data_IF_610599494037
#
_entry.id   IF_610599494037
#
_cell.length_a   1.000
_cell.length_b   1.000
_cell.length_c   1.000
_cell.angle_alpha   90.00
_cell.angle_beta   90.00
_cell.angle_gamma   90.00
#
_symmetry.space_group_name_H-M   'P 1'
#
loop_
_entity.id
_entity.type
_entity.pdbx_description
1 polymer ?
#
# COMPACT_ATOMS: atom_id res chain seq x y z
N UNK A 1 30.79 -2.73 -81.83
CA UNK A 1 30.21 -3.16 -80.78
C UNK A 1 30.10 -2.04 -79.73
N UNK A 2 29.37 -0.86 -80.76
CA UNK A 2 28.22 -0.94 -80.50
C UNK A 2 27.07 -1.66 -79.03
N UNK A 3 25.76 -1.04 -79.41
CA UNK A 3 25.35 0.29 -79.40
C UNK A 3 24.32 1.07 -78.31
N UNK A 4 24.49 2.38 -78.24
CA UNK A 4 22.65 3.52 -78.10
C UNK A 4 22.00 2.91 -76.97
N UNK A 5 21.48 3.69 -76.24
CA UNK A 5 20.67 5.39 -76.41
C UNK A 5 21.06 6.14 -75.29
N UNK A 6 20.92 7.39 -75.42
CA UNK A 6 19.95 8.56 -75.87
C UNK A 6 19.12 8.42 -75.02
N UNK A 7 17.80 9.40 -74.38
CA UNK A 7 17.94 10.60 -74.32
C UNK A 7 17.62 11.38 -73.26
N UNK A 8 18.23 12.61 -72.44
CA UNK A 8 17.67 13.78 -73.01
C UNK A 8 15.95 14.56 -72.13
N UNK A 9 15.62 15.49 -71.52
CA UNK A 9 16.46 16.54 -71.41
C UNK A 9 15.78 17.66 -70.53
N UNK A 10 16.48 18.39 -69.28
CA UNK A 10 15.98 19.57 -69.55
C UNK A 10 15.16 20.36 -68.22
N UNK A 11 15.80 21.49 -67.16
CA UNK A 11 15.42 22.35 -66.60
C UNK A 11 15.19 23.26 -67.65
N UNK A 12 14.49 24.74 -66.95
CA UNK A 12 14.65 25.53 -65.93
C UNK A 12 13.90 26.73 -65.10
N UNK A 13 14.81 26.93 -64.16
CA UNK A 13 14.54 28.55 -63.57
C UNK A 13 13.35 29.35 -63.25
N UNK A 14 13.35 29.97 -62.07
CA UNK A 14 13.07 31.38 -61.57
C UNK A 14 11.89 32.17 -62.23
N UNK A 15 11.33 32.65 -60.58
CA UNK A 15 11.63 34.74 -60.35
C UNK A 15 10.69 34.51 -58.91
N UNK A 16 10.85 36.01 -58.38
CA UNK A 16 10.16 35.68 -57.08
C UNK A 16 9.56 37.33 -57.08
N UNK A 17 8.83 37.26 -56.10
CA UNK A 17 8.08 38.95 -55.38
C UNK A 17 7.61 38.82 -54.45
N UNK A 18 7.56 40.21 -54.00
CA UNK A 18 7.28 40.63 -52.63
C UNK A 18 5.70 40.97 -52.56
N UNK A 19 5.38 41.35 -51.74
CA UNK A 19 5.70 41.81 -50.13
C UNK A 19 4.52 42.38 -49.47
N UNK A 20 4.32 42.65 -48.00
CA UNK A 20 3.43 43.72 -47.16
C UNK A 20 2.37 43.10 -47.48
N UNK A 21 1.35 42.96 -46.33
CA UNK A 21 1.24 43.34 -44.89
C UNK A 21 -0.64 43.29 -44.61
N UNK A 22 -0.88 43.28 -43.15
CA UNK A 22 -0.23 43.76 -42.00
C UNK A 22 -1.55 43.48 -41.07
N UNK A 23 -1.05 43.51 -39.79
CA UNK A 23 -2.01 43.86 -38.23
C UNK A 23 -3.50 42.68 -37.75
N UNK A 24 -2.66 42.55 -36.78
CA UNK A 24 -3.76 42.42 -35.17
C UNK A 24 -4.19 41.52 -35.06
N UNK A 25 -3.85 40.60 -33.86
CA UNK A 25 -4.28 39.56 -33.09
C UNK A 25 -5.80 39.89 -32.13
N UNK A 26 -6.78 39.01 -31.73
CA UNK A 26 -6.21 38.44 -30.81
C UNK A 26 -7.26 36.71 -30.78
N UNK A 27 -6.95 35.72 -29.91
CA UNK A 27 -7.84 34.97 -29.32
C UNK A 27 -7.99 33.42 -29.72
N UNK A 28 -7.02 32.52 -29.05
CA UNK A 28 -6.81 30.91 -29.36
C UNK A 28 -7.43 30.31 -28.20
N UNK A 29 -8.98 30.04 -28.21
CA UNK A 29 -9.54 28.81 -27.43
C UNK A 29 -9.14 27.82 -27.15
N UNK A 30 -8.39 27.11 -26.12
CA UNK A 30 -8.38 25.61 -25.59
C UNK A 30 -8.52 25.16 -26.28
N UNK A 31 -7.93 23.93 -27.37
CA UNK A 31 -8.14 22.76 -27.63
C UNK A 31 -8.84 21.52 -26.88
N UNK A 32 -10.22 21.69 -26.70
CA UNK A 32 -10.47 20.64 -25.11
C UNK A 32 -9.97 19.04 -25.97
N UNK A 33 -9.74 18.53 -24.90
CA UNK A 33 -9.12 17.09 -24.90
C UNK A 33 -10.38 16.18 -25.54
N UNK A 34 -10.59 16.07 -26.14
CA UNK A 34 -11.41 14.38 -26.71
C UNK A 34 -11.04 13.24 -25.97
N UNK A 35 -11.55 12.74 -25.06
CA UNK A 35 -11.71 11.28 -24.89
C UNK A 35 -11.78 10.38 -26.41
N UNK A 36 -11.15 10.68 -27.17
CA UNK A 36 -11.66 9.61 -28.18
C UNK A 36 -11.60 8.04 -27.96
N UNK A 37 -11.99 7.11 -27.49
CA UNK A 37 -11.79 5.78 -27.81
C UNK A 37 -11.03 5.55 -29.16
N UNK A 38 -10.09 5.12 -29.11
CA UNK A 38 -9.07 3.89 -29.50
C UNK A 38 -9.64 2.90 -28.88
N UNK A 39 -10.28 1.81 -29.78
CA UNK A 39 -10.78 0.48 -28.93
C UNK A 39 -10.06 -0.08 -27.88
N UNK A 40 -9.40 -0.03 -27.13
CA UNK A 40 -8.95 -0.66 -25.82
C UNK A 40 -9.51 -2.00 -25.65
N UNK A 41 -8.75 -3.16 -25.43
CA UNK A 41 -9.32 -4.27 -25.51
C UNK A 41 -9.92 -4.27 -23.66
N UNK A 42 -11.00 -4.80 -23.70
CA UNK A 42 -11.74 -5.17 -22.03
C UNK A 42 -10.59 -5.54 -21.12
N UNK A 43 -9.90 -4.92 -20.37
CA UNK A 43 -9.06 -4.88 -19.54
C UNK A 43 -8.72 -6.76 -19.15
N UNK A 44 -7.88 -7.07 -19.82
CA UNK A 44 -7.49 -8.38 -19.35
C UNK A 44 -7.48 -8.49 -17.82
N UNK A 45 -7.87 -9.94 -17.28
CA UNK A 45 -8.04 -10.20 -15.91
C UNK A 45 -6.09 -10.21 -15.61
N UNK A 46 -6.14 -9.30 -14.42
CA UNK A 46 -4.34 -9.44 -14.46
C UNK A 46 -4.47 -10.84 -13.06
N UNK A 47 -2.90 -11.77 -13.85
CA UNK A 47 -3.02 -12.89 -13.44
C UNK A 47 -2.76 -12.50 -11.50
N UNK A 48 -3.21 -13.38 -11.15
CA UNK A 48 -2.94 -13.22 -9.82
C UNK A 48 -1.74 -13.18 -9.21
N UNK A 49 -1.46 -12.31 -8.27
CA UNK A 49 -0.02 -11.59 -8.55
C UNK A 49 0.48 -13.41 -7.33
N UNK A 50 2.24 -13.03 -7.83
CA UNK A 50 2.91 -14.08 -7.05
C UNK A 50 2.68 -14.04 -5.41
N UNK A 51 3.27 -15.27 -4.78
CA UNK A 51 3.17 -15.55 -3.09
C UNK A 51 4.18 -14.47 -2.69
N UNK A 52 3.90 -13.69 -1.71
CA UNK A 52 3.59 -12.56 -1.00
C UNK A 52 5.09 -12.38 -0.77
N UNK A 53 5.77 -11.63 -0.61
CA UNK A 53 7.24 -11.24 0.06
C UNK A 53 7.54 -11.00 1.39
N UNK A 54 7.79 -11.66 2.50
CA UNK A 54 7.63 -10.96 3.93
C UNK A 54 8.69 -10.28 4.46
N UNK A 55 8.37 -9.49 5.55
CA UNK A 55 9.34 -8.76 6.07
C UNK A 55 8.64 -8.98 7.28
N UNK A 56 9.74 -8.99 8.92
CA UNK A 56 9.42 -9.45 9.83
C UNK A 56 8.94 -7.99 10.54
N UNK A 57 9.67 -7.03 10.31
CA UNK A 57 9.11 -5.57 10.91
C UNK A 57 7.74 -4.99 10.57
N UNK A 58 6.97 -4.13 11.16
CA UNK A 58 6.01 -3.12 10.62
C UNK A 58 6.27 -2.41 9.30
N UNK A 59 5.31 -2.21 8.39
CA UNK A 59 5.85 -1.45 7.47
C UNK A 59 6.05 -0.36 7.88
N UNK A 60 6.08 0.78 8.47
CA UNK A 60 6.82 1.63 8.76
C UNK A 60 8.35 1.73 9.03
N UNK A 61 8.53 0.33 9.06
CA UNK A 61 10.58 0.30 9.51
C UNK A 61 10.94 0.23 8.33
N UNK A 62 10.41 0.24 7.24
CA UNK A 62 11.32 0.08 5.91
C UNK A 62 10.76 0.92 4.61
N UNK A 63 11.52 1.56 4.28
CA UNK A 63 11.24 2.61 2.88
C UNK A 63 10.84 1.82 1.57
N UNK A 64 9.88 2.10 0.71
CA UNK A 64 9.59 1.52 -0.52
C UNK A 64 9.55 2.98 -1.52
N UNK A 65 10.40 2.16 -2.32
CA UNK A 65 11.06 3.48 -3.50
C UNK A 65 11.03 2.91 -4.63
N UNK A 66 10.60 3.62 -6.09
CA UNK A 66 10.60 3.01 -7.02
C UNK A 66 12.18 2.90 -7.77
N UNK A 67 12.97 2.13 -8.16
CA UNK A 67 13.40 1.44 -8.75
C UNK A 67 13.90 0.83 -9.78
N UNK A 68 14.84 1.00 -10.83
CA UNK A 68 15.52 0.19 -12.37
C UNK A 68 14.68 -1.35 -11.63
N UNK A 69 13.88 -1.66 -12.06
CA UNK A 69 13.44 -3.27 -12.54
C UNK A 69 12.23 -3.44 -11.32
N UNK A 70 11.70 -2.58 -10.39
CA UNK A 70 10.79 -2.75 -9.41
C UNK A 70 11.06 -1.44 -8.85
N UNK A 71 10.99 -1.93 -7.28
CA UNK A 71 10.79 -1.07 -6.01
C UNK A 71 11.83 -1.71 -5.32
N UNK A 72 12.78 -0.95 -4.65
CA UNK A 72 13.59 -1.21 -3.51
C UNK A 72 13.06 -0.75 -2.04
N UNK A 73 13.13 -2.08 -1.45
CA UNK A 73 12.63 -1.90 0.21
C UNK A 73 13.99 -1.78 0.59
N UNK A 74 14.01 -0.47 1.40
CA UNK A 74 15.08 -0.44 2.77
C UNK A 74 14.51 -0.58 3.89
N UNK A 75 15.23 -1.29 4.78
CA UNK A 75 15.23 -1.26 5.76
C UNK A 75 16.32 -0.57 6.79
N UNK A 76 15.09 0.94 7.61
CA UNK A 76 15.27 1.67 8.52
C UNK A 76 16.68 1.35 9.23
N UNK A 77 16.72 0.32 10.15
CA UNK A 77 17.15 -0.13 10.84
C UNK A 77 18.77 -0.35 10.61
N UNK A 78 18.65 -1.63 10.06
CA UNK A 78 20.08 -1.76 9.70
C UNK A 78 20.60 -1.76 8.10
N UNK A 79 19.87 -0.84 6.95
CA UNK A 79 20.49 -0.32 6.24
C UNK A 79 19.96 -1.56 4.97
N UNK A 80 19.85 -2.48 5.29
CA UNK A 80 19.84 -3.44 3.91
C UNK A 80 18.58 -3.03 3.21
N UNK A 81 19.09 -3.33 1.98
CA UNK A 81 17.75 -3.38 0.44
C UNK A 81 17.37 -4.51 0.15
N UNK A 82 16.30 -4.71 -0.60
CA UNK A 82 16.05 -5.74 -1.50
C UNK A 82 14.67 -5.39 -2.74
N UNK A 83 15.70 -5.47 -3.65
CA UNK A 83 15.07 -5.16 -5.24
C UNK A 83 13.73 -6.21 -5.41
N UNK A 84 12.94 -5.44 -5.64
CA UNK A 84 11.51 -6.41 -5.65
C UNK A 84 10.57 -6.35 -6.92
N UNK A 85 10.28 -7.11 -7.45
CA UNK A 85 9.40 -6.73 -8.67
C UNK A 85 8.19 -5.59 -9.01
N UNK A 86 7.99 -5.09 -9.79
CA UNK A 86 6.78 -4.18 -10.11
C UNK A 86 5.64 -4.70 -9.77
N UNK A 87 5.39 -5.65 -10.01
CA UNK A 87 4.03 -6.38 -9.72
C UNK A 87 3.72 -7.24 -8.14
N UNK A 88 4.91 -6.69 -7.11
CA UNK A 88 4.84 -7.76 -6.30
C UNK A 88 3.98 -7.96 -4.50
N UNK A 89 3.23 -8.35 -4.17
CA UNK A 89 2.68 -8.60 -2.90
C UNK A 89 3.51 -8.47 -1.67
N UNK A 90 3.75 -7.21 -0.60
CA UNK A 90 4.24 -7.14 0.01
C UNK A 90 3.67 -7.65 1.17
N UNK A 91 4.32 -8.42 2.29
CA UNK A 91 3.80 -8.47 3.67
C UNK A 91 4.40 -7.98 5.04
N UNK A 92 4.04 -7.28 5.38
CA UNK A 92 5.08 -6.58 6.88
C UNK A 92 4.16 -7.82 8.44
N UNK A 93 4.46 -7.84 9.38
CA UNK A 93 4.28 -8.43 10.45
C UNK A 93 2.46 -7.12 11.02
N UNK A 94 2.48 -6.29 10.43
CA UNK A 94 1.21 -4.91 10.78
C UNK A 94 0.53 -5.04 9.75
N UNK A 95 0.83 -5.06 8.57
CA UNK A 95 0.12 -4.88 7.48
C UNK A 95 0.84 -5.73 5.95
N UNK A 96 -0.27 -5.24 5.04
CA UNK A 96 0.60 -5.51 3.25
C UNK A 96 0.28 -4.25 2.47
N UNK A 97 1.28 -4.56 1.40
CA UNK A 97 1.82 -3.42 0.08
C UNK A 97 1.66 -4.31 -0.67
N UNK A 98 0.70 -3.62 -1.64
CA UNK A 98 0.51 -4.14 -2.91
C UNK A 98 1.33 -3.11 -4.34
N UNK A 99 2.06 -3.87 -5.29
CA UNK A 99 2.96 -3.14 -6.03
C UNK A 99 2.31 -3.19 -7.21
N UNK A 100 1.47 -3.84 -7.65
CA UNK A 100 0.60 -3.84 -9.05
C UNK A 100 -0.49 -2.27 -9.20
N UNK A 101 0.36 -1.50 -9.76
CA UNK A 101 -0.24 -0.29 -9.23
C UNK A 101 -1.11 0.29 -10.60
N UNK A 102 -1.10 -1.04 -11.46
CA UNK A 102 -1.87 -1.14 -12.68
C UNK A 102 -2.97 -2.47 -12.81
N UNK A 103 -2.42 -3.41 -11.95
CA UNK A 103 -3.05 -4.71 -11.84
C UNK A 103 -4.12 -4.07 -10.90
N UNK A 104 -4.77 -5.32 -9.93
CA UNK A 104 -6.00 -5.23 -9.01
C UNK A 104 -5.70 -4.26 -8.01
N UNK A 105 -5.34 -4.24 -7.43
CA UNK A 105 -4.66 -3.53 -6.23
C UNK A 105 -4.98 -1.99 -6.75
N UNK A 106 -4.32 -1.57 -7.82
CA UNK A 106 -4.53 0.12 -8.43
C UNK A 106 -5.73 0.27 -8.92
N UNK A 107 -6.76 -0.72 -9.39
CA UNK A 107 -7.66 -1.13 -9.98
C UNK A 107 -8.65 -1.12 -9.04
N UNK A 108 -8.77 -1.52 -7.37
CA UNK A 108 -9.43 -1.40 -6.50
C UNK A 108 -9.42 -0.17 -5.54
N UNK A 109 -8.17 0.17 -5.83
CA UNK A 109 -7.71 1.68 -5.19
C UNK A 109 -8.86 2.52 -5.64
N UNK A 110 -8.39 3.10 -7.22
CA UNK A 110 -8.58 3.91 -8.03
C UNK A 110 -10.56 3.88 -7.97
N UNK A 111 -11.30 3.07 -7.74
CA UNK A 111 -12.84 2.22 -7.63
C UNK A 111 -12.78 3.08 -6.68
N UNK A 112 -12.66 2.73 -5.32
CA UNK A 112 -12.82 2.81 -3.87
C UNK A 112 -12.46 4.94 -3.94
N UNK A 113 -11.73 5.23 -4.66
CA UNK A 113 -11.39 6.56 -4.54
C UNK A 113 -12.69 7.10 -5.56
N UNK A 114 -12.66 7.03 -6.79
CA UNK A 114 -13.96 7.31 -7.54
C UNK A 114 -15.27 7.04 -7.36
N UNK A 115 -15.60 6.22 -6.59
CA UNK A 115 -16.93 6.04 -5.79
C UNK A 115 -17.74 6.66 -4.54
N UNK A 116 -16.20 7.15 -3.54
CA UNK A 116 -16.39 7.88 -2.20
C UNK A 116 -15.79 8.92 -1.99
N UNK A 117 -15.06 9.72 -2.68
CA UNK A 117 -14.20 10.75 -2.84
C UNK A 117 -13.19 10.53 -1.63
N UNK A 118 -12.53 9.47 -0.91
CA UNK A 118 -11.92 9.23 -0.13
C UNK A 118 -10.83 8.33 -0.06
N UNK A 119 -9.42 8.30 0.43
CA UNK A 119 -8.64 7.06 0.55
C UNK A 119 -9.52 5.77 1.20
N UNK A 120 -9.15 4.70 0.34
CA UNK A 120 -9.89 3.70 0.73
C UNK A 120 -9.56 3.15 2.43
N UNK A 121 -10.30 2.58 2.88
CA UNK A 121 -9.67 1.78 4.47
C UNK A 121 -9.01 0.99 3.94
N UNK A 122 -8.62 0.43 5.29
CA UNK A 122 -7.20 -0.93 5.02
C UNK A 122 -7.81 -2.19 4.64
N UNK A 123 -9.24 -2.70 5.55
CA UNK A 123 -9.70 -3.76 5.35
C UNK A 123 -10.69 -4.05 4.09
N UNK A 124 -11.47 -2.85 4.04
CA UNK A 124 -12.19 -2.91 2.54
C UNK A 124 -11.54 -3.08 1.30
N UNK A 125 -10.21 -2.31 1.59
CA UNK A 125 -9.55 -2.37 0.01
C UNK A 125 -9.14 -3.50 0.23
N UNK A 126 -8.47 -4.63 1.33
CA UNK A 126 -8.14 -5.67 1.03
C UNK A 126 -8.91 -6.68 1.01
N UNK A 127 -10.24 -6.18 1.06
CA UNK A 127 -11.78 -7.15 0.41
C UNK A 127 -11.72 -7.50 -0.87
N UNK A 128 -11.77 -6.55 -1.28
CA UNK A 128 -12.08 -6.30 -3.11
C UNK A 128 -10.56 -6.65 -3.75
N UNK A 129 -9.41 -6.16 -3.00
CA UNK A 129 -8.59 -7.02 -4.05
C UNK A 129 -8.22 -8.61 -3.70
N UNK A 130 -8.83 -9.06 -2.07
CA UNK A 130 -8.76 -9.98 -2.70
C UNK A 130 -9.95 -10.96 -3.24
N UNK A 131 -10.88 -10.30 -3.60
CA UNK A 131 -12.15 -10.91 -4.32
C UNK A 131 -11.77 -10.53 -5.84
N UNK A 132 -11.01 -9.66 -6.23
CA UNK A 132 -10.37 -9.23 -7.48
C UNK A 132 -9.26 -10.44 -8.10
N UNK A 133 -8.30 -10.67 -7.15
CA UNK A 133 -7.65 -11.95 -7.11
C UNK A 133 -7.83 -13.50 -7.24
N UNK A 134 -9.15 -13.26 -6.64
CA UNK A 134 -9.96 -14.69 -7.04
C UNK A 134 -10.76 -14.92 -8.26
N UNK A 135 -10.69 -13.59 -8.66
CA UNK A 135 -10.75 -13.77 -10.65
C UNK A 135 -12.52 -12.70 -10.75
N UNK A 136 -12.90 -12.21 -9.47
CA UNK A 136 -14.16 -11.17 -10.06
C UNK A 136 -13.60 -10.03 -10.76
N UNK A 137 -14.63 -9.40 -11.94
CA UNK A 137 -14.24 -8.32 -12.72
C UNK A 137 -14.07 -7.02 -11.82
N UNK A 138 -13.45 -6.16 -12.06
CA UNK A 138 -13.73 -5.06 -11.58
C UNK A 138 -15.46 -4.02 -12.11
N UNK A 139 -15.93 -4.31 -12.50
CA UNK A 139 -17.29 -4.13 -12.64
C UNK A 139 -18.62 -5.07 -11.65
N UNK A 140 -17.99 -6.00 -11.23
CA UNK A 140 -18.71 -6.57 -9.64
C UNK A 140 -18.29 -6.05 -8.43
N UNK A 141 -17.51 -5.59 -8.13
CA UNK A 141 -16.85 -4.86 -7.10
C UNK A 141 -17.61 -3.29 -7.80
N UNK A 142 -17.90 -2.49 -8.70
CA UNK A 142 -17.82 -1.24 -9.20
C UNK A 142 -19.63 -1.29 -8.71
N UNK A 143 -20.57 -2.71 -9.02
CA UNK A 143 -21.77 -2.95 -8.39
C UNK A 143 -21.86 -3.21 -7.22
N UNK A 144 -20.72 -3.00 -6.66
CA UNK A 144 -21.11 -3.61 -5.00
C UNK A 144 -21.01 -1.98 -4.71
N UNK A 145 -20.27 -1.38 -4.71
CA UNK A 145 -20.02 -0.03 -4.70
C UNK A 145 -21.17 1.33 -4.79
N UNK A 146 -22.45 1.09 -6.11
CA UNK A 146 -23.27 1.66 -6.41
C UNK A 146 -24.37 1.22 -6.15
N UNK A 147 -24.35 -0.01 -5.30
CA UNK A 147 -25.82 -0.34 -4.54
C UNK A 147 -25.01 0.11 -2.88
N UNK A 148 -24.09 0.30 -2.41
CA UNK A 148 -23.98 0.39 -0.98
C UNK A 148 -24.42 1.89 -0.70
N UNK A 149 -24.86 2.07 0.79
CA UNK A 149 -25.44 2.82 1.67
C UNK A 149 -24.70 4.27 1.43
N UNK A 150 -23.05 4.09 1.37
CA UNK A 150 -22.57 5.16 1.61
C UNK A 150 -22.43 5.72 0.03
N UNK A 151 -22.26 5.23 -1.42
CA UNK A 151 -23.16 5.70 -2.18
C UNK A 151 -24.45 6.30 -2.54
N UNK A 152 -24.95 5.76 -2.21
CA UNK A 152 -26.56 6.56 -2.06
C UNK A 152 -26.76 7.36 -1.09
N UNK A 153 -25.92 7.53 -0.75
CA UNK A 153 -25.90 9.29 0.44
C UNK A 153 -25.06 10.17 0.05
N UNK A 154 -24.05 9.72 -0.38
CA UNK A 154 -23.36 10.66 -1.83
C UNK A 154 -23.52 10.80 -2.80
N UNK A 155 -24.76 10.42 -3.83
CA UNK A 155 -25.07 10.83 -5.07
C UNK A 155 -26.46 10.86 -4.80
N UNK A 156 -27.27 10.29 -4.15
CA UNK A 156 -28.53 10.45 -3.83
C UNK A 156 -29.27 9.45 -4.79
N UNK A 157 -30.42 10.10 -5.77
CA UNK A 157 -31.17 9.30 -6.80
C UNK A 157 -31.03 10.13 -7.79
N UNK A 158 -30.12 10.18 -8.92
CA UNK A 158 -29.52 11.00 -9.82
C UNK A 158 -30.01 10.73 -11.69
N UNK A 159 -30.84 11.23 -12.26
CA UNK A 159 -30.80 11.21 -13.54
C UNK A 159 -29.15 10.85 -14.12
N UNK A 160 -29.19 10.62 -15.35
CA UNK A 160 -28.06 10.16 -16.30
C UNK A 160 -27.25 11.60 -16.58
N UNK A 161 -27.98 12.43 -16.55
CA UNK A 161 -26.75 13.71 -16.59
C UNK A 161 -26.19 13.99 -14.94
N UNK A 162 -26.96 13.99 -14.16
CA UNK A 162 -26.46 14.44 -12.75
C UNK A 162 -25.80 13.54 -12.45
N UNK A 163 -25.83 12.11 -13.09
CA UNK A 163 -24.74 10.98 -12.50
C UNK A 163 -23.41 11.42 -13.04
N UNK A 164 -23.43 11.57 -14.07
CA UNK A 164 -21.93 11.73 -14.83
C UNK A 164 -21.37 13.30 -14.19
N UNK A 165 -22.13 14.56 -13.98
CA UNK A 165 -21.80 15.30 -13.49
C UNK A 165 -21.21 15.16 -12.12
N UNK A 166 -21.62 14.35 -11.23
CA UNK A 166 -21.43 14.29 -9.91
C UNK A 166 -19.98 13.26 -10.13
N UNK A 167 -19.61 12.28 -11.52
CA UNK A 167 -18.80 11.69 -11.62
C UNK A 167 -17.51 12.29 -11.76
N UNK A 168 -17.82 13.44 -13.11
CA UNK A 168 -16.49 14.16 -12.76
C UNK A 168 -16.49 15.18 -12.00
N UNK A 169 -16.98 16.08 -11.38
CA UNK A 169 -16.60 16.65 -10.14
C UNK A 169 -16.09 15.67 -8.90
N UNK A 170 -16.23 14.05 -8.72
CA UNK A 170 -15.96 13.35 -7.70
C UNK A 170 -14.43 12.98 -8.32
N UNK A 171 -14.89 12.31 -9.68
CA UNK A 171 -13.80 11.73 -9.58
C UNK A 171 -12.57 12.26 -10.19
N UNK A 172 -12.86 13.10 -11.15
CA UNK A 172 -11.90 14.26 -12.21
C UNK A 172 -11.65 15.34 -11.78
N UNK A 173 -12.58 15.93 -10.14
CA UNK A 173 -11.93 16.95 -9.53
C UNK A 173 -12.41 18.51 -10.57
N UNK A 174 -13.27 18.35 -11.79
CA UNK A 174 -13.12 19.11 -13.09
C UNK A 174 -15.20 18.95 -13.42
N UNK A 175 -15.49 19.78 -13.68
CA UNK A 175 -17.13 19.90 -14.72
C UNK A 175 -16.58 18.75 -15.74
N UNK A 176 -17.72 18.53 -16.33
CA UNK A 176 -17.67 17.63 -17.81
C UNK A 176 -17.34 18.86 -19.08
N UNK A 177 -17.08 18.57 -19.80
CA UNK A 177 -17.34 19.33 -21.07
C UNK A 177 -18.65 18.81 -22.19
N UNK A 178 -19.16 19.52 -22.74
CA UNK A 178 -20.40 19.09 -23.34
C UNK A 178 -20.17 17.87 -24.46
N UNK A 179 -19.31 17.68 -24.91
CA UNK A 179 -18.96 16.75 -25.72
C UNK A 179 -18.64 14.72 -24.82
N UNK A 180 -17.95 15.15 -23.76
CA UNK A 180 -18.42 13.70 -22.83
C UNK A 180 -19.71 13.71 -22.05
N UNK A 181 -20.15 14.89 -21.31
CA UNK A 181 -21.31 14.93 -20.52
C UNK A 181 -22.24 13.82 -21.53
N UNK A 182 -22.52 14.62 -23.08
CA UNK A 182 -23.40 14.07 -24.19
C UNK A 182 -22.62 12.52 -24.58
N UNK A 183 -21.60 11.84 -24.47
CA UNK A 183 -21.05 10.32 -24.50
C UNK A 183 -21.58 9.39 -23.23
N UNK A 184 -21.30 10.05 -22.38
CA UNK A 184 -21.73 9.19 -20.95
C UNK A 184 -22.76 9.07 -20.73
N UNK A 185 -23.73 10.24 -20.69
CA UNK A 185 -25.07 10.04 -20.71
C UNK A 185 -25.95 9.15 -21.52
N UNK A 186 -25.57 9.54 -23.09
CA UNK A 186 -25.57 8.51 -24.24
C UNK A 186 -25.91 6.86 -23.62
N UNK A 187 -24.64 6.92 -23.20
CA UNK A 187 -24.36 5.15 -22.48
C UNK A 187 -24.90 4.54 -21.65
N UNK A 188 -25.41 5.67 -20.64
CA UNK A 188 -26.19 5.52 -19.27
C UNK A 188 -27.84 5.33 -19.89
N UNK A 189 -28.07 6.02 -21.42
CA UNK A 189 -29.41 6.07 -21.81
C UNK A 189 -29.68 4.99 -23.15
N UNK A 190 -29.06 4.10 -23.34
CA UNK A 190 -28.57 3.21 -24.31
C UNK A 190 -28.48 3.94 -25.80
N UNK A 191 -28.63 5.37 -25.99
CA UNK A 191 -28.17 6.05 -27.64
C UNK A 191 -26.62 6.54 -27.69
N UNK A 192 -25.70 6.12 -27.11
CA UNK A 192 -24.13 6.55 -26.77
C UNK A 192 -23.95 4.74 -28.18
N UNK A 193 -22.39 5.25 -28.99
CA UNK A 193 -21.74 5.11 -29.90
C UNK A 193 -22.19 3.37 -29.86
N UNK A 194 -21.76 2.85 -28.44
CA UNK A 194 -22.31 1.39 -28.62
C UNK A 194 -23.52 0.60 -28.62
N UNK A 195 -24.66 1.58 -29.07
CA UNK A 195 -25.63 0.94 -29.28
C UNK A 195 -26.20 0.41 -27.88
N UNK A 196 -25.77 -0.13 -26.88
CA UNK A 196 -26.39 -1.02 -25.50
C UNK A 196 -26.41 0.36 -24.44
N UNK A 197 -27.22 0.05 -23.98
CA UNK A 197 -27.43 0.83 -22.06
C UNK A 197 -26.45 -0.07 -21.64
N UNK A 198 -25.48 1.13 -20.73
CA UNK A 198 -24.46 0.67 -19.92
C UNK A 198 -25.18 1.04 -18.15
N UNK A 199 -24.83 0.07 -16.96
CA UNK A 199 -24.92 0.66 -16.21
C UNK A 199 -24.31 1.60 -15.30
N UNK A 200 -25.06 2.23 -14.38
CA UNK A 200 -24.15 3.13 -13.43
C UNK A 200 -22.88 2.85 -12.86
N UNK A 201 -22.87 1.51 -12.69
CA UNK A 201 -21.46 0.40 -12.06
C UNK A 201 -20.38 0.48 -13.41
N UNK A 202 -20.79 -0.11 -14.50
CA UNK A 202 -19.53 0.11 -15.42
C UNK A 202 -19.13 1.40 -15.88
N UNK A 203 -20.19 2.80 -15.58
CA UNK A 203 -19.60 3.91 -16.30
C UNK A 203 -18.60 4.79 -14.93
N UNK A 204 -19.07 4.15 -13.46
CA UNK A 204 -18.50 4.35 -13.10
C UNK A 204 -16.78 3.66 -13.05
N UNK A 205 -16.91 2.39 -13.14
CA UNK A 205 -15.67 1.42 -13.44
C UNK A 205 -14.43 2.40 -14.67
N UNK A 206 -15.29 3.18 -15.80
CA UNK A 206 -15.03 3.43 -16.98
C UNK A 206 -14.50 4.73 -16.56
N UNK A 207 -14.68 5.95 -15.18
CA UNK A 207 -14.38 6.46 -15.22
C UNK A 207 -13.01 6.74 -14.03
N UNK A 208 -13.58 5.46 -12.92
CA UNK A 208 -12.05 5.01 -12.39
C UNK A 208 -11.02 4.58 -12.98
N UNK A 209 -10.87 3.80 -14.07
CA UNK A 209 -9.67 3.11 -15.01
C UNK A 209 -9.48 4.07 -16.02
N UNK A 210 -9.95 5.11 -15.65
CA UNK A 210 -9.31 6.39 -17.00
C UNK A 210 -8.37 6.97 -17.11
N UNK A 211 -7.31 7.34 -17.96
CA UNK A 211 -6.04 7.74 -17.94
C UNK A 211 -6.13 9.46 -17.39
N UNK A 212 -6.80 9.66 -17.16
CA UNK A 212 -6.97 11.25 -16.55
C UNK A 212 -6.76 10.82 -14.82
N UNK A 213 -7.86 9.77 -14.15
CA UNK A 213 -8.14 9.02 -12.80
C UNK A 213 -6.60 8.61 -12.66
N UNK A 214 -5.97 8.04 -13.38
CA UNK A 214 -4.82 7.14 -12.89
C UNK A 214 -3.61 8.32 -13.17
N UNK A 215 -3.82 9.35 -13.79
CA UNK A 215 -2.75 10.43 -13.57
C UNK A 215 -2.76 11.09 -12.19
N UNK A 216 -4.05 11.49 -12.04
CA UNK A 216 -4.34 12.38 -11.03
C UNK A 216 -3.84 11.39 -9.71
N UNK A 217 -3.93 9.84 -9.74
CA UNK A 217 -3.68 9.37 -8.52
C UNK A 217 -2.81 8.62 -8.69
N UNK A 218 -1.49 8.82 -9.68
CA UNK A 218 -0.30 8.31 -9.50
C UNK A 218 0.87 8.98 -8.76
N UNK A 219 0.68 10.10 -8.39
CA UNK A 219 1.71 10.42 -6.63
C UNK A 219 1.33 9.89 -5.65
N UNK A 220 -0.01 9.39 -5.15
CA UNK A 220 -0.61 9.10 -4.38
C UNK A 220 -0.22 7.57 -3.71
N UNK A 221 -0.24 6.72 -4.91
CA UNK A 221 -0.05 5.37 -4.99
C UNK A 221 1.49 4.95 -5.31
N UNK A 222 2.41 5.87 -5.96
CA UNK A 222 4.09 5.98 -6.53
C UNK A 222 4.87 4.72 -5.72
N UNK A 223 4.33 4.89 -4.32
CA UNK A 223 5.19 3.92 -3.46
C UNK A 223 4.50 2.58 -2.87
N UNK A 224 3.29 2.70 -3.58
CA UNK A 224 2.57 0.71 -3.26
C UNK A 224 1.24 1.21 -2.41
N UNK A 225 0.37 0.27 -2.55
CA UNK A 225 -0.40 0.66 -2.27
C UNK A 225 -0.80 -0.29 -0.76
N UNK A 226 -0.99 0.59 0.38
CA UNK A 226 -1.23 0.21 1.65
C UNK A 226 -2.41 -0.46 1.85
N UNK A 227 -3.12 -2.13 2.42
CA UNK A 227 -4.15 -2.28 2.64
C UNK A 227 -3.87 -4.01 3.65
N UNK A 228 -4.86 -4.03 4.23
CA UNK A 228 -5.09 -5.31 5.24
C UNK A 228 -5.48 -6.31 4.48
N UNK A 229 -4.76 -7.31 4.54
CA UNK A 229 -5.28 -9.21 3.88
C UNK A 229 -6.46 -9.36 4.16
N UNK A 230 -7.42 -10.01 3.56
CA UNK A 230 -9.08 -10.34 3.81
C UNK A 230 -8.73 -11.35 5.34
N UNK A 231 -9.41 -11.42 6.14
CA UNK A 231 -9.21 -12.32 7.27
C UNK A 231 -7.75 -11.63 8.35
N UNK A 232 -7.09 -11.08 8.11
CA UNK A 232 -5.99 -10.21 9.14
C UNK A 232 -6.76 -8.85 9.65
N UNK A 233 -5.91 -8.75 10.73
CA UNK A 233 -6.28 -7.54 11.71
C UNK A 233 -5.05 -6.76 11.63
N UNK A 234 -4.66 -5.68 12.45
CA UNK A 234 -3.63 -4.61 12.87
C UNK A 234 -3.50 -5.69 14.24
N UNK A 235 -2.14 -5.06 14.65
CA UNK A 235 -1.92 -5.75 16.17
C UNK A 235 -2.63 -4.62 17.13
N UNK A 236 -3.27 -5.77 18.11
CA UNK A 236 -4.47 -5.19 19.32
C UNK A 236 -3.94 -5.25 20.30
N UNK A 237 -3.17 -4.41 20.69
CA UNK A 237 -2.32 -3.52 22.10
C UNK A 237 -3.02 -2.69 22.12
N UNK A 238 -3.12 -2.85 23.77
CA UNK A 238 -4.02 -1.27 24.17
C UNK A 238 -3.58 -0.02 24.19
N UNK A 239 -4.24 0.65 24.35
CA UNK A 239 -3.31 1.73 24.11
C UNK A 239 -2.64 2.50 25.56
N UNK A 240 -2.69 2.16 26.56
CA UNK A 240 -1.74 2.25 27.58
C UNK A 240 -0.19 1.50 27.96
N UNK A 241 -0.49 0.74 26.96
CA UNK A 241 1.13 -0.19 26.64
C UNK A 241 2.05 0.91 25.77
N UNK A 242 1.20 1.63 24.90
CA UNK A 242 2.39 2.37 24.62
C UNK A 242 2.60 3.49 24.70
N UNK A 243 2.16 3.77 26.21
CA UNK A 243 2.52 4.66 27.03
C UNK A 243 4.20 4.98 27.27
N UNK A 244 4.46 6.17 27.04
CA UNK A 244 6.38 6.61 27.42
C UNK A 244 6.55 7.58 26.72
N UNK A 245 8.08 8.13 26.85
CA UNK A 245 8.81 9.03 26.20
C UNK A 245 9.28 8.13 25.14
N UNK A 246 9.64 8.43 23.74
CA UNK A 246 10.48 8.13 22.78
C UNK A 246 11.13 9.01 22.17
N UNK A 247 12.81 9.34 22.18
CA UNK A 247 13.37 10.23 21.56
C UNK A 247 14.08 9.94 20.35
N UNK A 248 13.42 9.63 19.05
CA UNK A 248 13.30 9.85 17.75
C UNK A 248 14.94 10.32 17.14
N UNK A 249 15.42 9.76 16.23
CA UNK A 249 16.76 10.33 15.13
C UNK A 249 16.03 10.52 13.96
N UNK A 250 15.95 11.72 13.35
CA UNK A 250 15.69 11.97 11.98
C UNK A 250 16.86 12.24 11.69
N UNK A 251 16.75 11.47 10.01
CA UNK A 251 17.52 11.31 9.30
C UNK A 251 17.07 12.12 7.98
N UNK A 252 18.21 12.16 7.11
CA UNK A 252 17.69 12.59 5.58
C UNK A 252 17.98 13.97 4.69
N UNK A 253 17.31 14.72 4.66
CA UNK A 253 17.46 16.09 3.71
C UNK A 253 17.63 17.05 4.97
N UNK A 254 17.20 16.69 6.79
CA UNK A 254 17.43 17.27 7.39
C UNK A 254 17.80 16.13 8.71
N UNK A 255 18.44 16.43 9.76
CA UNK A 255 18.20 16.02 11.48
C UNK A 255 18.21 16.34 12.00
N UNK A 256 18.30 15.62 13.20
CA UNK A 256 17.92 15.74 14.92
C UNK A 256 16.90 15.22 15.25
N UNK A 257 16.81 15.33 16.70
CA UNK A 257 16.14 14.45 17.57
C UNK A 257 15.05 15.27 17.78
N UNK A 258 13.34 14.15 17.73
CA UNK A 258 12.11 14.01 18.19
C UNK A 258 12.03 14.10 19.68
N UNK A 259 11.84 14.05 20.82
CA UNK A 259 11.12 13.53 22.34
C UNK A 259 9.26 13.46 21.26
N UNK A 260 8.55 12.13 21.41
CA UNK A 260 7.24 12.25 21.67
C UNK A 260 7.20 11.39 22.75
N UNK A 261 6.21 12.09 23.26
CA UNK A 261 5.44 11.84 24.37
C UNK A 261 4.23 10.55 24.21
N UNK A 262 3.88 9.77 24.70
CA UNK A 262 2.59 9.08 24.51
C UNK A 262 1.74 8.82 26.01
N UNK A 263 0.62 9.75 26.13
CA UNK A 263 -0.54 8.99 27.46
C UNK A 263 -0.46 7.62 27.36
N UNK A 264 -1.41 7.47 28.46
CA UNK A 264 -2.30 6.38 28.61
C UNK A 264 -3.65 6.17 27.66
N UNK A 265 -4.48 7.11 27.49
CA UNK A 265 -5.40 7.34 26.17
C UNK A 265 -4.85 7.53 24.88
N UNK A 266 -3.47 7.41 24.77
CA UNK A 266 -3.17 7.34 23.33
C UNK A 266 -3.00 8.89 23.03
N UNK A 267 -3.37 10.11 23.64
CA UNK A 267 -2.72 11.20 23.45
C UNK A 267 -1.58 11.08 23.17
N UNK A 268 -0.74 11.85 22.29
CA UNK A 268 0.46 12.26 21.94
C UNK A 268 0.74 13.72 22.04
N UNK A 269 2.40 13.84 22.15
CA UNK A 269 3.05 15.25 22.53
C UNK A 269 4.59 14.79 21.39
N UNK A 270 4.70 15.24 21.11
CA UNK A 270 6.01 15.37 19.83
C UNK A 270 6.65 17.09 19.96
N UNK A 271 7.74 16.94 20.13
CA UNK A 271 8.36 18.58 20.29
C UNK A 271 9.85 17.97 20.13
N UNK A 272 10.77 18.84 18.95
CA UNK A 272 12.47 18.51 18.76
C UNK A 272 13.11 19.57 18.11
N UNK A 273 13.99 19.54 18.06
CA UNK A 273 15.11 20.43 16.94
C UNK A 273 15.92 19.50 15.72
N UNK A 274 15.35 20.06 14.67
CA UNK A 274 16.12 19.99 13.48
C UNK A 274 16.85 20.92 12.55
N UNK A 275 17.87 20.32 11.82
CA UNK A 275 19.13 21.21 11.79
C UNK A 275 18.88 23.00 11.73
N UNK A 276 17.75 23.11 11.22
CA UNK A 276 17.40 24.76 10.83
C UNK A 276 16.29 25.61 12.08
N UNK A 277 15.57 24.65 12.43
CA UNK A 277 13.97 25.14 13.20
C UNK A 277 13.58 24.34 14.06
N UNK A 278 13.12 24.66 15.51
CA UNK A 278 12.27 23.89 16.27
C UNK A 278 11.00 23.45 15.64
N UNK A 279 10.69 22.07 16.15
CA UNK A 279 9.35 21.36 15.42
C UNK A 279 8.47 21.24 16.90
N UNK A 280 7.45 21.10 16.88
CA UNK A 280 6.48 20.59 17.81
C UNK A 280 4.87 20.54 17.38
N UNK A 281 3.87 19.82 18.29
CA UNK A 281 3.19 19.57 17.74
C UNK A 281 2.13 18.43 18.45
N UNK A 282 0.68 17.75 18.19
CA UNK A 282 0.25 16.94 18.88
C UNK A 282 -0.91 15.95 18.38
N UNK A 283 -1.20 14.94 18.32
CA UNK A 283 -1.65 14.02 17.63
C UNK A 283 -2.54 12.98 18.75
N UNK A 284 -2.77 11.98 18.20
CA UNK A 284 -3.70 10.65 18.67
C UNK A 284 -2.99 9.17 18.17
N UNK A 285 -2.66 8.60 18.89
CA UNK A 285 -2.27 6.91 18.32
C UNK A 285 -3.48 6.40 17.88
N UNK A 286 -2.82 5.76 16.55
CA UNK A 286 -4.40 4.91 15.90
C UNK A 286 -3.83 3.36 16.02
N UNK A 287 -4.94 2.56 16.35
CA UNK A 287 -4.42 1.06 16.04
C UNK A 287 -3.59 0.38 15.58
N UNK A 288 -2.93 -0.31 15.80
CA UNK A 288 -1.67 -0.81 15.48
C UNK A 288 -0.51 -0.42 16.11
N UNK A 289 -0.52 0.96 16.69
CA UNK A 289 0.26 1.88 17.29
C UNK A 289 0.69 2.73 16.08
N UNK A 290 -0.04 3.07 15.24
CA UNK A 290 0.40 4.12 13.86
C UNK A 290 -0.16 5.71 14.22
N UNK A 291 0.44 6.50 13.69
CA UNK A 291 0.26 7.67 13.95
C UNK A 291 0.97 8.66 12.37
N UNK A 292 0.29 9.64 12.28
CA UNK A 292 0.58 10.67 11.59
C UNK A 292 -0.22 12.14 12.12
N UNK A 293 1.14 12.91 12.12
CA UNK A 293 1.53 14.24 13.44
C UNK A 293 1.97 15.27 12.22
N UNK A 294 1.21 16.36 12.06
CA UNK A 294 1.99 17.52 11.68
C UNK A 294 2.54 18.55 12.35
N UNK A 295 3.39 18.75 12.63
CA UNK A 295 4.82 19.30 13.59
C UNK A 295 4.66 21.10 12.73
N UNK A 296 4.11 22.18 13.06
CA UNK A 296 4.42 23.74 12.43
C UNK A 296 5.98 23.33 13.25
N UNK A 297 6.31 24.56 12.13
CA UNK A 297 7.80 24.96 12.96
C UNK A 297 8.29 26.35 12.95
N UNK A 298 9.16 26.93 13.72
CA UNK A 298 9.64 27.98 14.10
C UNK A 298 9.93 28.79 12.72
N UNK A 299 10.15 28.23 11.55
CA UNK A 299 10.44 28.92 10.09
C UNK A 299 9.01 29.14 9.53
N UNK A 300 7.71 28.43 10.13
CA UNK A 300 6.73 28.83 9.73
C UNK A 300 6.77 27.33 8.53
N UNK A 301 6.97 26.91 8.08
CA UNK A 301 6.88 25.12 8.02
C UNK A 301 6.17 24.63 8.42
N UNK A 302 5.42 23.50 7.57
CA UNK A 302 5.19 21.92 8.49
C UNK A 302 6.18 21.01 8.16
N UNK A 303 6.27 19.94 9.01
CA UNK A 303 6.72 18.72 8.53
C UNK A 303 5.67 17.84 9.42
N UNK A 304 5.48 16.91 8.76
CA UNK A 304 4.67 15.61 9.09
C UNK A 304 5.43 14.33 8.83
N UNK A 305 5.16 13.67 10.65
CA UNK A 305 5.97 12.83 10.64
C UNK A 305 4.48 11.69 10.42
N UNK A 306 4.86 10.21 9.72
CA UNK A 306 4.47 9.08 9.91
C UNK A 306 5.07 7.93 10.22
N UNK A 307 4.72 7.03 10.94
CA UNK A 307 5.09 5.78 11.09
C UNK A 307 4.34 4.89 12.29
N UNK A 308 5.15 4.01 13.24
CA UNK A 308 4.15 3.19 13.81
C UNK A 308 5.44 2.65 14.94
N UNK A 309 4.60 2.21 16.27
CA UNK A 309 5.56 1.78 17.32
C UNK A 309 5.29 0.19 17.19
N UNK A 310 6.36 -0.36 17.10
CA UNK A 310 6.43 -1.87 17.69
C UNK A 310 6.86 -2.66 18.97
N UNK A 311 6.17 -2.64 19.66
CA UNK A 311 5.89 -3.48 21.39
C UNK A 311 6.82 -4.38 21.47
N UNK A 312 6.56 -5.17 20.71
CA UNK A 312 7.29 -6.80 20.59
C UNK A 312 8.58 -6.51 20.21
N UNK A 313 9.33 -5.47 19.19
CA UNK A 313 10.58 -5.79 18.88
C UNK A 313 10.99 -4.26 19.41
N UNK A 314 10.09 -3.57 20.04
CA UNK A 314 10.61 -2.26 21.14
C UNK A 314 11.70 -1.01 19.90
N UNK A 315 10.37 -1.29 18.62
CA UNK A 315 10.97 -0.57 17.65
C UNK A 315 10.04 0.69 17.31
N UNK A 316 10.21 1.88 17.35
CA UNK A 316 9.69 2.71 16.66
C UNK A 316 10.27 3.36 15.25
N UNK A 317 9.45 3.42 14.44
CA UNK A 317 9.74 3.64 13.15
C UNK A 317 8.85 4.60 12.01
N UNK A 318 9.73 5.40 10.73
CA UNK A 318 8.83 6.11 10.14
C UNK A 318 9.42 6.85 9.10
N UNK A 319 7.89 7.70 8.32
CA UNK A 319 8.86 8.79 7.74
C UNK A 319 8.30 9.92 8.31
N UNK A 320 9.27 11.14 7.42
CA UNK A 320 8.57 12.48 7.49
C UNK A 320 9.28 13.32 6.13
N UNK A 321 8.25 13.60 6.07
CA UNK A 321 7.94 14.78 4.65
C UNK A 321 7.72 16.59 5.41
N UNK A 322 8.64 17.19 5.07
CA UNK A 322 8.36 18.93 5.39
C UNK A 322 7.17 19.25 3.90
N UNK A 323 6.47 19.65 4.23
CA UNK A 323 4.91 19.79 3.06
C UNK A 323 5.35 21.02 2.10
N UNK A 324 5.89 22.13 2.97
CA UNK A 324 6.30 23.30 2.24
C UNK A 324 7.76 23.09 1.05
N UNK A 325 8.48 22.39 1.67
CA UNK A 325 9.89 21.93 0.91
C UNK A 325 9.77 20.61 -0.38
N UNK A 326 8.87 20.06 0.10
CA UNK A 326 9.14 18.80 -0.58
C UNK A 326 10.14 17.50 0.28
N UNK A 327 11.10 18.05 0.94
CA UNK A 327 12.10 17.13 1.30
C UNK A 327 11.34 16.63 2.37
N UNK A 328 12.17 15.23 2.50
CA UNK A 328 11.90 14.28 3.40
C UNK A 328 13.21 13.30 3.79
N UNK A 329 12.64 12.27 4.63
CA UNK A 329 13.47 11.43 5.82
C UNK A 329 13.15 10.17 6.05
N UNK A 330 13.66 10.03 7.05
CA UNK A 330 13.41 8.88 8.13
C UNK A 330 13.63 9.22 9.52
N UNK A 331 12.65 8.19 10.36
CA UNK A 331 13.25 8.34 11.74
C UNK A 331 13.31 7.11 13.00
N UNK A 332 13.70 6.68 13.58
CA UNK A 332 13.81 5.59 14.06
C UNK A 332 14.61 5.65 15.98
N UNK A 333 13.55 5.32 16.33
CA UNK A 333 14.26 4.79 17.91
C UNK A 333 13.67 3.54 17.73
N UNK A 334 15.04 2.90 19.00
CA UNK A 334 14.78 1.65 18.85
C UNK A 334 14.86 1.53 20.58
N UNK A 335 14.88 0.86 21.46
CA UNK A 335 14.77 0.57 23.25
C UNK A 335 15.94 -0.18 23.01
N UNK A 336 17.00 -0.05 23.33
CA UNK A 336 18.14 -0.91 23.66
C UNK A 336 17.43 -2.33 24.70
N UNK A 337 17.33 -3.28 23.43
CA UNK A 337 17.01 -4.02 23.95
C UNK A 337 18.44 -5.27 24.51
N UNK A 338 19.05 -5.02 25.68
CA UNK A 338 19.83 -6.31 26.53
C UNK A 338 19.28 -7.66 26.14
N UNK A 339 20.03 -8.13 25.45
CA UNK A 339 19.32 -9.49 24.80
C UNK A 339 19.25 -10.72 26.30
N UNK A 340 18.15 -10.50 26.72
CA UNK A 340 17.62 -11.58 27.75
C UNK A 340 16.49 -12.12 27.40
N UNK A 341 16.49 -12.26 25.81
CA UNK A 341 15.90 -13.63 25.36
C UNK A 341 16.50 -14.89 26.03
N UNK A 342 15.53 -15.27 27.35
CA UNK A 342 16.03 -16.64 28.13
C UNK A 342 15.62 -17.72 27.60
N UNK A 343 16.13 -19.14 27.55
CA UNK A 343 15.42 -20.05 27.37
C UNK A 343 13.57 -20.42 27.66
N UNK A 344 13.52 -20.40 29.10
CA UNK A 344 12.32 -20.65 29.82
C UNK A 344 11.34 -19.68 28.84
N UNK A 345 11.38 -18.41 28.50
CA UNK A 345 10.28 -17.91 27.65
C UNK A 345 9.82 -18.52 26.37
N UNK A 346 10.97 -19.03 25.82
CA UNK A 346 10.65 -20.44 24.61
C UNK A 346 10.33 -21.38 25.31
N UNK A 347 10.80 -22.52 26.01
CA UNK A 347 10.32 -23.31 26.68
C UNK A 347 8.69 -23.18 26.92
N UNK A 348 8.47 -22.11 27.73
CA UNK A 348 7.01 -22.25 28.08
C UNK A 348 6.05 -21.84 26.69
N UNK A 349 6.38 -21.64 25.62
CA UNK A 349 5.36 -21.75 24.19
C UNK A 349 5.48 -22.84 23.94
N UNK A 350 6.54 -23.30 24.04
CA UNK A 350 6.70 -24.84 23.56
C UNK A 350 6.19 -26.11 24.25
N UNK A 351 5.99 -25.99 26.04
CA UNK A 351 5.52 -26.35 26.35
C UNK A 351 3.48 -26.57 25.90
N UNK A 352 3.48 -24.96 26.03
CA UNK A 352 1.89 -24.60 26.02
C UNK A 352 1.46 -25.30 24.64
N UNK A 353 2.26 -24.86 23.48
CA UNK A 353 1.45 -25.32 21.97
C UNK A 353 2.27 -26.32 21.35
N UNK A 354 3.26 -27.11 21.67
CA UNK A 354 3.35 -28.33 20.85
C UNK A 354 3.37 -29.73 21.71
N UNK A 355 3.89 -29.41 23.24
CA UNK A 355 4.19 -30.73 24.02
C UNK A 355 3.09 -31.46 24.58
N UNK A 356 1.68 -30.75 23.86
CA UNK A 356 0.36 -31.97 24.32
C UNK A 356 0.19 -32.76 23.09
N UNK A 357 1.05 -32.41 21.80
CA UNK A 357 0.91 -33.66 20.97
C UNK A 357 2.65 -33.87 20.70
N UNK A 358 3.59 -33.79 21.28
CA UNK A 358 4.55 -33.86 20.59
C UNK A 358 5.77 -33.86 22.00
N UNK A 359 5.02 -34.73 22.81
CA UNK A 359 5.61 -35.56 24.01
C UNK A 359 5.91 -36.72 24.02
N UNK A 360 6.67 -37.21 25.32
CA UNK A 360 6.66 -39.07 25.36
C UNK A 360 5.33 -39.33 25.81
N UNK A 361 4.35 -38.42 26.41
CA UNK A 361 3.08 -38.44 27.09
C UNK A 361 2.07 -37.86 26.38
N UNK A 362 1.92 -38.03 24.88
CA UNK A 362 0.83 -36.60 24.63
C UNK A 362 -0.65 -37.05 25.31
N UNK A 363 -1.44 -35.66 25.15
CA UNK A 363 -2.16 -35.25 26.33
C UNK A 363 -3.80 -35.05 25.15
N UNK A 364 -3.43 -34.67 24.33
CA UNK A 364 -4.47 -35.08 22.91
C UNK A 364 -5.15 -35.99 22.59
N UNK A 365 -6.17 -36.54 22.45
CA UNK A 365 -6.49 -37.56 21.89
C UNK A 365 -6.10 -37.74 20.51
N UNK A 366 -5.57 -39.44 20.47
CA UNK A 366 -5.22 -39.46 18.78
C UNK A 366 -3.86 -39.71 18.59
N UNK A 367 -3.13 -38.44 19.99
CA UNK A 367 -1.53 -38.60 19.24
C UNK A 367 -0.58 -39.35 19.85
N UNK A 368 -0.67 -40.59 19.90
CA UNK A 368 -0.16 -41.47 20.87
C UNK A 368 0.37 -42.80 19.85
N UNK A 369 2.04 -42.58 19.31
CA UNK A 369 2.86 -42.34 19.57
C UNK A 369 3.02 -40.28 19.17
N UNK A 370 4.16 -39.86 19.64
CA UNK A 370 4.00 -38.14 18.95
C UNK A 370 4.28 -38.51 17.49
N UNK A 371 3.58 -37.42 16.50
CA UNK A 371 3.60 -37.53 15.14
C UNK A 371 5.10 -37.33 15.00
N UNK A 372 5.74 -38.18 13.70
CA UNK A 372 6.99 -38.61 13.50
C UNK A 372 7.90 -38.52 14.03
N UNK A 373 7.59 -39.20 15.43
CA UNK A 373 8.61 -39.36 16.56
C UNK A 373 9.27 -37.87 17.25
N UNK A 374 9.09 -36.84 16.56
CA UNK A 374 9.32 -35.66 17.10
C UNK A 374 8.47 -35.33 18.74
N UNK A 375 9.60 -34.66 19.68
CA UNK A 375 9.26 -34.61 21.02
C UNK A 375 9.85 -33.18 21.24
N UNK A 376 9.21 -32.72 22.02
CA UNK A 376 9.65 -31.30 23.01
C UNK A 376 9.97 -31.42 24.70
N UNK A 377 10.01 -32.51 25.29
CA UNK A 377 9.60 -32.96 26.56
C UNK A 377 10.64 -32.56 27.44
N UNK A 378 12.02 -31.82 26.75
CA UNK A 378 13.40 -31.31 27.40
C UNK A 378 13.96 -30.33 26.54
N UNK A 379 15.15 -29.17 26.82
CA UNK A 379 15.28 -28.21 26.49
C UNK A 379 16.47 -29.24 25.90
N UNK A 380 17.26 -29.84 25.88
CA UNK A 380 18.09 -30.62 24.62
C UNK A 380 17.38 -30.88 23.20
N UNK A 381 16.40 -31.46 23.26
CA UNK A 381 14.99 -31.44 22.39
C UNK A 381 14.93 -30.69 22.12
N UNK A 382 14.31 -29.63 22.22
CA UNK A 382 13.50 -28.16 21.82
C UNK A 382 14.76 -27.36 20.76
N UNK A 383 16.03 -27.28 21.41
CA UNK A 383 17.44 -27.00 20.81
C UNK A 383 17.72 -27.25 19.78
N UNK A 384 17.49 -29.24 19.71
CA UNK A 384 18.23 -30.13 18.49
C UNK A 384 16.59 -30.10 17.47
N UNK A 385 15.48 -29.37 17.69
CA UNK A 385 14.58 -28.99 16.62
C UNK A 385 14.44 -27.75 16.37
N UNK A 386 14.93 -26.92 16.79
CA UNK A 386 15.07 -25.25 16.58
C UNK A 386 14.51 -25.14 15.04
N UNK A 387 15.20 -25.83 13.93
CA UNK A 387 15.57 -25.64 13.03
C UNK A 387 13.67 -25.76 12.04
N UNK A 388 13.41 -27.36 12.96
CA UNK A 388 12.37 -27.94 12.73
C UNK A 388 10.96 -26.63 13.47
N UNK A 389 11.32 -26.40 14.00
CA UNK A 389 10.20 -25.32 15.34
C UNK A 389 9.48 -24.51 14.63
N UNK A 390 11.28 -23.20 13.74
CA UNK A 390 10.93 -22.42 12.86
C UNK A 390 10.52 -22.42 11.54
N UNK A 391 10.90 -23.40 10.91
CA UNK A 391 10.50 -23.65 9.84
C UNK A 391 8.56 -24.51 9.78
N UNK A 392 7.96 -25.12 10.69
CA UNK A 392 6.98 -25.63 11.00
C UNK A 392 5.93 -24.28 11.85
N UNK A 393 6.68 -23.73 12.54
CA UNK A 393 6.03 -23.21 13.60
C UNK A 393 5.93 -21.56 12.78
N UNK A 394 7.09 -20.66 12.73
CA UNK A 394 7.11 -19.60 12.25
C UNK A 394 7.07 -19.33 10.72
N UNK A 395 7.88 -20.02 10.11
CA UNK A 395 7.84 -20.20 8.47
C UNK A 395 6.57 -20.44 7.95
N UNK A 396 6.18 -21.62 8.05
CA UNK A 396 4.81 -21.79 7.14
C UNK A 396 3.77 -22.38 7.89
N UNK A 397 3.46 -21.73 9.03
CA UNK A 397 2.78 -21.64 10.43
C UNK A 397 1.75 -22.95 10.38
N UNK A 398 2.30 -24.31 9.52
CA UNK A 398 1.44 -25.58 10.01
C UNK A 398 1.56 -26.12 11.04
N UNK A 399 2.35 -25.79 11.94
CA UNK A 399 2.10 -26.13 13.20
C UNK A 399 1.85 -24.86 14.09
N UNK A 400 1.36 -25.08 15.30
CA UNK A 400 0.01 -26.06 15.76
C UNK A 400 -0.29 -26.01 14.50
N UNK A 401 -1.37 -27.66 14.23
CA UNK A 401 -2.03 -27.72 13.19
C UNK A 401 -3.44 -26.92 13.53
N UNK A 402 -3.97 -26.15 12.17
CA UNK A 402 -5.36 -25.66 12.07
C UNK A 402 -5.23 -25.02 13.57
N UNK A 403 -3.85 -23.99 13.97
CA UNK A 403 -4.00 -23.48 15.20
C UNK A 403 -4.58 -24.25 16.31
N UNK A 404 -4.67 -25.50 16.32
CA UNK A 404 -5.93 -26.17 17.80
C UNK A 404 -4.94 -25.93 19.02
N UNK A 405 -4.26 -25.13 19.07
CA UNK A 405 -3.73 -25.13 20.34
C UNK A 405 -3.51 -23.52 21.13
N UNK A 406 -4.25 -22.80 19.97
CA UNK A 406 -4.49 -21.39 20.05
C UNK A 406 -2.68 -20.59 20.06
N UNK A 407 -1.96 -21.18 19.49
CA UNK A 407 -0.89 -20.17 19.52
C UNK A 407 -1.04 -18.34 18.89
N UNK A 408 -0.46 -17.68 19.22
CA UNK A 408 -0.66 -16.16 18.91
C UNK A 408 0.65 -16.20 17.93
N UNK A 409 0.34 -14.70 17.00
CA UNK A 409 1.54 -14.17 16.25
C UNK A 409 2.32 -13.95 16.82
N UNK A 410 2.62 -13.37 18.25
CA UNK A 410 3.41 -12.80 19.23
C UNK A 410 4.33 -14.03 19.60
N UNK A 411 3.36 -15.13 20.15
CA UNK A 411 4.62 -16.22 20.16
C UNK A 411 5.87 -16.47 18.97
N UNK A 412 4.84 -16.93 18.02
CA UNK A 412 5.71 -16.97 16.86
C UNK A 412 6.54 -15.95 16.79
N UNK A 413 6.87 -14.88 16.69
CA UNK A 413 8.11 -13.46 16.89
C UNK A 413 8.86 -13.66 17.56
N UNK A 414 8.49 -14.55 19.18
CA UNK A 414 9.77 -15.01 19.82
C UNK A 414 10.28 -16.19 19.33
N UNK A 415 9.57 -17.20 19.04
CA UNK A 415 10.48 -18.47 18.62
C UNK A 415 11.37 -18.09 17.52
N UNK A 416 10.56 -17.10 16.53
CA UNK A 416 11.41 -16.46 15.24
C UNK A 416 12.99 -15.49 16.10
N UNK A 417 12.57 -14.67 16.80
CA UNK A 417 13.81 -14.11 17.32
C UNK A 417 14.93 -14.80 18.02
N UNK A 418 14.36 -15.83 18.95
CA UNK A 418 15.24 -16.86 19.47
C UNK A 418 16.04 -17.47 18.57
N UNK A 419 15.67 -18.19 17.49
CA UNK A 419 15.77 -19.10 16.75
C UNK A 419 17.49 -17.94 15.54
N UNK A 420 17.02 -16.71 15.26
CA UNK A 420 18.28 -15.78 14.35
C UNK A 420 18.89 -15.53 15.83
N UNK A 421 18.60 -15.65 16.69
CA UNK A 421 19.28 -15.10 18.09
C UNK A 421 20.71 -16.27 18.15
N UNK A 422 20.20 -17.20 17.47
CA UNK A 422 21.45 -18.67 17.84
C UNK A 422 21.34 -19.52 18.95
N UNK A 423 19.87 -19.33 19.21
CA UNK A 423 19.34 -20.03 20.54
C UNK A 423 19.96 -19.79 21.89
N UNK A 424 20.27 -18.62 22.22
CA UNK A 424 20.37 -18.07 23.65
C UNK A 424 19.92 -19.00 25.02
N UNK A 425 21.13 -19.60 25.71
CA UNK A 425 20.60 -20.17 26.72
C UNK A 425 19.19 -19.08 28.13
#
# INVERSE_FOLDING_TARGET
MDARRLCCLALPLLLVACGAGEQSQPGNPSAGARLSASGAPAPQHAAAPGPAISFSGYLSQYTVAPATGGFLVTDILSGATQLVPADSRLRFADTALALDLSGNAGQAYRLYQAAFKRKPDLAGLGYHIGTMDNGAPLNTVAASFVTSQEFMSLYGAPNSAAFVTLLYANVLGRAPDAAGLAYHVGNLDGTGPLGVRLSQAEVLAQFSDSPENIALLANAVRNGIEYLPFGSSLPANAMAEYAGQYDVTVRGADQGAIGITIQPDGTMALFGHLVNQDAGGSGTLQPGGRFSVALPTTAGQSVTLTGSLNLAAGVLAGSWVNTSTGQAGVFSWTKPVQPALKFPQVQAIIIQRCVPCHSARPTVPGFNPAPLGIRFDTEAEIRARSTQIFTSTVQSQFMPWANMTGMTQAERDLLAAWFAAGMPP
#
